data_IF_383495945575
#
_entry.id   IF_383495945575
#
_cell.length_a   1.000
_cell.length_b   1.000
_cell.length_c   1.000
_cell.angle_alpha   90.00
_cell.angle_beta   90.00
_cell.angle_gamma   90.00
#
_symmetry.space_group_name_H-M   'P 1'
#
loop_
_entity.id
_entity.type
_entity.pdbx_description
1 polymer ?
#
# COMPACT_ATOMS: atom_id res chain seq x y z
N UNK A 1 28.04 3.25 5.66
CA UNK A 1 26.73 2.28 5.83
C UNK A 1 25.91 2.97 4.45
N UNK A 2 25.04 2.44 3.62
CA UNK A 2 24.05 2.88 2.83
C UNK A 2 22.88 3.59 3.37
N UNK A 3 22.60 4.56 3.28
CA UNK A 3 21.52 5.70 4.23
C UNK A 3 20.29 4.78 3.53
N UNK A 4 19.26 4.54 4.68
CA UNK A 4 18.38 3.39 4.32
C UNK A 4 17.27 4.54 3.74
N UNK A 5 16.58 4.51 2.89
CA UNK A 5 15.69 4.91 2.34
C UNK A 5 14.19 5.38 3.32
N UNK A 6 13.87 6.60 2.80
CA UNK A 6 13.22 7.15 3.65
C UNK A 6 11.52 6.15 3.97
N UNK A 7 11.21 5.19 3.01
CA UNK A 7 9.94 4.33 2.86
C UNK A 7 10.18 3.34 4.22
N UNK A 8 11.51 2.88 3.76
CA UNK A 8 12.13 1.82 4.65
C UNK A 8 11.77 1.82 6.29
N UNK A 9 12.17 3.21 6.11
CA UNK A 9 12.57 3.67 7.66
C UNK A 9 10.42 4.08 8.18
N UNK A 10 9.75 4.73 7.57
CA UNK A 10 8.44 4.51 7.87
C UNK A 10 7.67 3.26 8.05
N UNK A 11 8.42 2.02 6.76
CA UNK A 11 7.71 0.68 7.56
C UNK A 11 8.42 0.41 8.60
N UNK A 12 9.61 0.45 9.32
CA UNK A 12 9.91 0.05 10.03
C UNK A 12 9.24 0.57 11.46
N UNK A 13 9.15 1.62 11.50
CA UNK A 13 8.29 1.93 12.55
C UNK A 13 6.93 1.69 12.19
N UNK A 14 6.06 1.81 11.37
CA UNK A 14 4.44 1.36 11.34
C UNK A 14 4.71 -0.11 12.07
N UNK A 15 5.84 -0.96 11.48
CA UNK A 15 5.84 -2.26 11.58
C UNK A 15 5.88 -2.37 13.26
N UNK A 16 6.74 -1.66 14.12
CA UNK A 16 7.33 -1.63 15.39
C UNK A 16 5.47 -1.16 16.02
N UNK A 17 4.91 -0.47 15.77
CA UNK A 17 3.93 -0.06 16.53
C UNK A 17 3.06 -1.47 16.53
N UNK A 18 2.47 -2.25 15.08
CA UNK A 18 1.61 -3.18 15.35
C UNK A 18 2.53 -4.41 15.99
N UNK A 19 3.73 -4.94 15.81
CA UNK A 19 4.19 -5.80 16.65
C UNK A 19 4.26 -5.57 18.23
N UNK A 20 4.54 -4.26 18.88
CA UNK A 20 3.98 -3.55 20.05
C UNK A 20 2.57 -3.99 20.63
N UNK A 21 1.92 -3.80 19.86
CA UNK A 21 0.39 -4.12 20.09
C UNK A 21 0.22 -5.42 20.15
N UNK A 22 0.62 -6.24 19.35
CA UNK A 22 0.74 -8.06 18.90
C UNK A 22 1.31 -8.37 20.36
N UNK A 23 2.15 -7.89 20.68
CA UNK A 23 3.28 -8.80 21.61
C UNK A 23 2.73 -7.87 23.03
N UNK A 24 1.85 -7.12 23.13
CA UNK A 24 1.10 -7.21 24.60
C UNK A 24 0.06 -7.84 24.77
N UNK A 25 -0.57 -9.05 23.74
CA UNK A 25 -1.81 -9.75 23.90
C UNK A 25 -0.80 -11.14 23.63
N UNK A 26 -0.66 -11.73 24.73
CA UNK A 26 -0.08 -12.84 24.81
C UNK A 26 -0.30 -14.26 24.86
N UNK A 27 0.15 -15.43 24.60
CA UNK A 27 -0.51 -16.52 23.74
C UNK A 27 -0.72 -16.39 21.53
N UNK A 28 -1.27 -17.63 21.35
CA UNK A 28 -2.05 -17.98 20.04
C UNK A 28 -3.17 -16.55 20.26
N UNK A 29 -3.01 -16.54 18.81
CA UNK A 29 -3.95 -14.97 18.34
C UNK A 29 -4.58 -15.43 17.02
N UNK A 30 -5.57 -14.69 16.70
CA UNK A 30 -5.96 -14.55 15.25
C UNK A 30 -6.25 -12.94 14.88
N UNK A 31 -5.71 -12.50 13.96
CA UNK A 31 -5.97 -10.82 13.44
C UNK A 31 -7.67 -10.93 12.37
N UNK A 32 -8.59 -10.17 12.99
CA UNK A 32 -9.61 -10.05 11.70
C UNK A 32 -9.57 -8.78 11.40
N UNK A 33 -9.40 -9.05 10.12
CA UNK A 33 -8.81 -8.12 9.60
C UNK A 33 -10.31 -7.05 8.54
N UNK A 34 -10.17 -5.78 8.72
CA UNK A 34 -10.54 -4.89 8.04
C UNK A 34 -10.31 -5.29 6.24
N UNK A 35 -10.56 -5.72 5.40
CA UNK A 35 -10.29 -6.00 4.12
C UNK A 35 -10.03 -4.66 3.35
N UNK A 36 -10.13 -3.39 3.73
CA UNK A 36 -9.19 -2.25 3.71
C UNK A 36 -7.64 -2.05 3.94
N UNK A 37 -8.01 -2.56 4.88
CA UNK A 37 -6.49 -2.64 5.87
C UNK A 37 -5.60 -3.63 5.67
N UNK A 38 -6.01 -4.83 5.16
CA UNK A 38 -5.76 -6.06 4.98
C UNK A 38 -3.97 -5.38 3.87
N UNK A 39 -4.33 -5.05 2.60
CA UNK A 39 -3.54 -4.67 2.08
C UNK A 39 -2.27 -4.05 1.93
N UNK A 40 -2.41 -2.61 2.88
CA UNK A 40 -1.80 -1.89 3.29
C UNK A 40 -0.98 -2.79 4.08
N UNK A 41 -1.56 -3.14 5.69
CA UNK A 41 -0.50 -3.96 6.66
C UNK A 41 0.08 -4.95 5.97
N UNK A 42 0.23 -5.36 4.91
CA UNK A 42 0.86 -6.28 4.45
C UNK A 42 2.30 -6.04 3.86
N UNK A 43 2.29 -4.24 3.67
CA UNK A 43 3.52 -3.87 3.03
C UNK A 43 4.34 -3.52 4.33
N UNK A 44 3.19 -3.61 5.38
CA UNK A 44 4.61 -3.43 7.02
C UNK A 44 5.03 -4.37 7.40
N UNK A 45 4.36 -5.86 7.31
CA UNK A 45 4.50 -7.15 8.08
C UNK A 45 4.22 -8.45 7.18
N UNK A 46 5.11 -9.19 7.06
CA UNK A 46 4.81 -10.86 6.19
C UNK A 46 3.66 -11.44 6.48
N UNK A 47 3.59 -12.46 6.12
CA UNK A 47 2.81 -13.44 7.03
C UNK A 47 3.53 -13.88 8.13
N UNK A 48 5.01 -14.48 7.62
CA UNK A 48 5.76 -14.85 8.66
C UNK A 48 6.22 -13.67 9.31
N UNK A 49 6.43 -13.05 9.40
CA UNK A 49 6.80 -11.61 10.44
C UNK A 49 5.54 -12.24 11.43
N UNK A 50 4.45 -12.18 11.36
CA UNK A 50 2.99 -12.07 12.35
C UNK A 50 2.79 -13.44 12.91
N UNK A 51 3.79 -14.55 12.27
CA UNK A 51 3.39 -15.75 12.96
C UNK A 51 4.48 -16.00 13.90
N UNK A 52 5.51 -15.37 13.87
CA UNK A 52 6.54 -15.23 15.13
C UNK A 52 6.21 -14.37 16.29
N UNK A 53 4.93 -13.65 15.90
CA UNK A 53 4.28 -12.76 16.94
C UNK A 53 2.73 -13.88 17.36
N UNK A 54 3.26 -15.01 17.43
CA UNK A 54 2.00 -16.00 17.49
C UNK A 54 0.93 -15.85 16.73
N UNK A 55 0.99 -15.09 15.80
CA UNK A 55 -0.83 -14.71 14.82
C UNK A 55 -1.05 -16.49 14.10
N UNK A 56 -1.57 -17.07 14.41
CA UNK A 56 -1.92 -18.66 13.61
C UNK A 56 -2.79 -18.28 12.76
N UNK A 57 -3.44 -17.69 12.84
CA UNK A 57 -4.60 -16.84 11.57
C UNK A 57 -4.84 -15.48 10.78
N UNK A 58 -5.29 -15.79 10.13
CA UNK A 58 -5.49 -14.04 9.46
C UNK A 58 -7.07 -14.34 8.91
N UNK A 59 -7.55 -13.95 9.40
CA UNK A 59 -9.27 -14.33 8.89
C UNK A 59 -9.93 -12.29 8.60
N UNK A 60 -10.78 -12.43 7.90
CA UNK A 60 -11.72 -11.45 7.36
C UNK A 60 -12.99 -11.11 7.83
N UNK A 61 -12.81 -9.75 7.97
CA UNK A 61 -14.39 -9.29 8.69
C UNK A 61 -15.54 -9.79 7.54
N UNK A 62 -15.30 -9.33 6.60
CA UNK A 62 -16.33 -9.43 5.28
C UNK A 62 -16.79 -10.99 4.88
N UNK A 63 -16.21 -12.07 5.87
CA UNK A 63 -16.28 -13.34 5.36
C UNK A 63 -17.36 -14.31 6.01
N UNK A 64 -18.11 -14.97 6.12
CA UNK A 64 -18.25 -15.94 6.94
C UNK A 64 -17.56 -16.53 8.06
N UNK A 65 -17.92 -16.72 9.18
CA UNK A 65 -17.48 -17.24 10.00
C UNK A 65 -16.77 -18.55 9.73
N UNK A 66 -15.41 -18.46 9.66
CA UNK A 66 -14.76 -19.77 9.79
C UNK A 66 -14.68 -20.58 10.94
N UNK A 67 -13.81 -21.76 10.56
CA UNK A 67 -14.06 -23.09 11.80
C UNK A 67 -12.86 -22.45 12.51
N UNK A 68 -11.99 -22.10 11.60
CA UNK A 68 -10.51 -21.81 12.47
C UNK A 68 -10.73 -20.48 13.44
N UNK A 69 -11.80 -19.73 13.52
CA UNK A 69 -12.05 -18.77 14.80
C UNK A 69 -12.90 -19.74 15.65
N UNK A 70 -12.77 -21.05 15.57
CA UNK A 70 -12.94 -21.48 17.34
C UNK A 70 -11.98 -22.29 17.50
N UNK A 71 -10.80 -22.61 16.96
CA UNK A 71 -9.63 -22.71 17.17
C UNK A 71 -8.73 -21.91 18.20
N UNK A 72 -9.29 -20.55 18.26
CA UNK A 72 -8.40 -19.12 18.60
C UNK A 72 -9.26 -18.77 20.14
N UNK A 73 -9.07 -18.67 21.39
CA UNK A 73 -9.32 -17.50 22.32
C UNK A 73 -9.50 -16.44 22.19
N UNK A 74 -8.13 -15.77 21.21
CA UNK A 74 -8.16 -14.68 21.40
C UNK A 74 -7.84 -14.20 19.91
N UNK A 75 -8.33 -13.14 20.02
CA UNK A 75 -8.99 -12.19 18.40
C UNK A 75 -8.96 -10.68 18.43
N UNK A 76 -7.80 -10.45 17.48
CA UNK A 76 -7.40 -9.09 17.14
C UNK A 76 -7.36 -8.57 16.28
N UNK A 77 -8.55 -7.34 16.71
CA UNK A 77 -9.31 -6.47 15.46
C UNK A 77 -8.18 -5.95 14.81
N UNK A 78 -7.73 -5.59 13.57
CA UNK A 78 -7.35 -4.44 12.56
C UNK A 78 -8.76 -3.60 12.29
N UNK A 79 -8.61 -2.46 12.52
CA UNK A 79 -10.33 -1.67 12.03
C UNK A 79 -10.10 -0.21 11.80
N UNK A 80 -10.28 -0.30 10.38
CA UNK A 80 -10.54 1.65 10.00
C UNK A 80 -11.71 2.46 10.40
N UNK A 81 -10.86 3.84 10.03
CA UNK A 81 -12.50 4.21 10.69
C UNK A 81 -13.66 4.48 10.23
N UNK A 82 -13.82 3.94 9.01
CA UNK A 82 -15.36 4.10 7.88
C UNK A 82 -16.38 3.38 8.96
N UNK A 83 -17.67 3.99 8.67
CA UNK A 83 -18.41 3.10 8.98
C UNK A 83 -18.72 2.22 8.87
N UNK A 84 -18.89 1.50 7.79
CA UNK A 84 -18.64 0.14 7.18
C UNK A 84 -17.69 -0.74 7.83
N UNK A 85 -16.52 -0.42 8.21
CA UNK A 85 -15.70 -1.27 9.12
C UNK A 85 -16.17 -1.60 10.42
N UNK A 86 -16.58 -0.14 10.76
CA UNK A 86 -17.34 -0.25 12.25
C UNK A 86 -18.80 -0.99 12.35
N UNK A 87 -19.51 -1.14 11.23
CA UNK A 87 -20.58 -2.20 11.22
C UNK A 87 -20.13 -3.75 10.98
N UNK A 88 -18.72 -3.90 10.21
CA UNK A 88 -18.51 -5.45 9.94
C UNK A 88 -18.22 -5.63 11.60
N UNK A 89 -17.44 -4.91 12.32
CA UNK A 89 -17.18 -5.27 13.41
C UNK A 89 -17.84 -5.95 14.72
N UNK A 90 -18.82 -4.73 14.35
CA UNK A 90 -20.24 -5.53 15.23
C UNK A 90 -20.86 -6.75 14.94
N UNK A 91 -20.79 -7.37 13.59
CA UNK A 91 -21.44 -8.25 13.56
C UNK A 91 -20.20 -9.32 13.47
N UNK A 92 -19.24 -9.35 13.35
CA UNK A 92 -18.18 -10.22 13.45
C UNK A 92 -18.26 -10.10 15.06
N UNK A 93 -18.31 -9.28 15.66
CA UNK A 93 -18.48 -9.65 17.50
C UNK A 93 -19.58 -10.16 17.83
N UNK A 94 -20.60 -10.28 17.32
CA UNK A 94 -22.06 -10.60 17.07
C UNK A 94 -22.11 -11.94 17.07
N UNK A 95 -21.31 -12.64 16.20
CA UNK A 95 -20.91 -14.01 15.95
C UNK A 95 -19.58 -14.75 16.61
N UNK A 96 -19.18 -14.09 17.96
CA UNK A 96 -17.76 -14.42 18.24
C UNK A 96 -18.53 -15.51 19.65
N UNK A 97 -18.14 -16.77 20.12
CA UNK A 97 -18.26 -17.37 20.81
C UNK A 97 -18.11 -16.50 22.44
N UNK A 98 -18.84 -16.93 23.49
CA UNK A 98 -18.43 -16.03 24.94
C UNK A 98 -17.12 -16.09 25.30
N UNK A 99 -16.79 -17.47 24.96
CA UNK A 99 -14.94 -17.85 25.74
C UNK A 99 -14.33 -17.06 25.02
N UNK A 100 -14.20 -16.55 23.68
CA UNK A 100 -13.15 -15.64 23.19
C UNK A 100 -13.36 -14.35 23.78
N UNK A 101 -11.65 -13.53 23.99
CA UNK A 101 -11.52 -12.51 24.62
C UNK A 101 -11.39 -11.58 22.86
N UNK A 102 -11.26 -10.02 23.18
CA UNK A 102 -11.58 -9.09 22.09
C UNK A 102 -10.71 -8.14 21.95
N UNK A 103 -9.43 -7.89 21.14
CA UNK A 103 -8.34 -6.79 21.35
C UNK A 103 -8.82 -6.01 20.28
N UNK A 104 -9.05 -4.98 20.12
CA UNK A 104 -10.01 -3.96 19.21
C UNK A 104 -8.53 -2.70 19.18
N UNK A 105 -8.01 -2.70 17.76
CA UNK A 105 -6.82 -1.32 17.20
C UNK A 105 -7.94 -0.97 16.16
N UNK A 106 -7.85 0.42 16.16
CA UNK A 106 -8.31 1.40 15.03
C UNK A 106 -7.14 2.13 14.76
N UNK A 107 -7.30 1.72 13.12
CA UNK A 107 -5.95 2.41 12.13
C UNK A 107 -6.87 3.78 11.18
N UNK A 108 -5.86 4.90 11.55
CA UNK A 108 -4.89 4.95 12.28
C UNK A 108 -5.20 5.66 13.70
N UNK A 109 -6.21 6.19 13.99
CA UNK A 109 -6.92 6.27 15.58
C UNK A 109 -8.51 5.65 15.80
N UNK A 110 -8.87 6.04 16.82
CA UNK A 110 -10.14 5.68 17.48
C UNK A 110 -10.66 6.98 17.58
N UNK A 111 -11.33 8.06 17.30
CA UNK A 111 -12.22 9.14 17.12
C UNK A 111 -13.35 8.53 18.61
N UNK A 112 -13.57 9.72 18.98
CA UNK A 112 -14.66 10.19 20.20
C UNK A 112 -15.73 9.01 19.75
N UNK A 113 -16.16 9.15 18.46
CA UNK A 113 -17.62 8.62 18.18
C UNK A 113 -17.20 6.56 18.35
N UNK A 114 -16.30 6.54 17.89
CA UNK A 114 -15.82 4.96 17.88
C UNK A 114 -15.44 4.53 19.56
N UNK A 115 -15.23 5.38 19.93
CA UNK A 115 -14.56 5.15 21.63
C UNK A 115 -16.11 4.54 22.14
N UNK A 116 -16.98 6.08 22.13
CA UNK A 116 -18.59 6.03 22.97
C UNK A 116 -19.51 4.35 22.14
N UNK A 117 -19.13 3.71 20.91
CA UNK A 117 -19.77 2.99 20.10
C UNK A 117 -19.32 2.05 21.08
N UNK A 118 -18.20 1.17 20.78
CA UNK A 118 -17.29 0.06 21.39
C UNK A 118 -17.92 0.25 23.27
N UNK A 119 -17.70 1.70 24.11
CA UNK A 119 -17.88 1.40 25.13
C UNK A 119 -19.23 0.73 25.24
N UNK A 120 -20.40 1.91 24.44
CA UNK A 120 -21.91 0.85 24.59
C UNK A 120 -21.86 -0.71 24.30
N UNK A 121 -20.69 -1.00 23.54
CA UNK A 121 -20.93 -2.36 23.33
C UNK A 121 -20.24 -3.31 24.67
N UNK A 122 -19.88 -3.00 25.51
CA UNK A 122 -18.96 -3.23 26.97
C UNK A 122 -20.29 -3.13 27.59
N UNK A 123 -21.33 -2.51 27.65
CA UNK A 123 -22.09 -1.79 28.62
C UNK A 123 -23.17 -3.29 28.29
N UNK A 124 -23.07 -4.01 27.49
CA UNK A 124 -24.18 -5.70 26.93
C UNK A 124 -23.36 -6.31 27.73
N UNK A 125 -24.00 -7.50 28.52
CA UNK A 125 -23.96 -8.50 29.08
C UNK A 125 -23.10 -9.56 28.32
N UNK A 126 -23.28 -9.90 27.18
CA UNK A 126 -21.96 -10.57 26.28
C UNK A 126 -20.59 -9.94 26.20
N UNK A 127 -20.48 -8.64 26.34
CA UNK A 127 -19.08 -8.06 25.94
C UNK A 127 -18.22 -7.34 27.17
N UNK A 128 -19.28 -6.91 28.36
CA UNK A 128 -18.67 -6.74 29.46
C UNK A 128 -17.14 -7.35 29.72
N UNK A 129 -17.30 -8.50 29.62
CA UNK A 129 -15.75 -9.05 30.33
C UNK A 129 -14.56 -9.70 29.14
N UNK A 130 -15.07 -9.46 27.73
CA UNK A 130 -14.54 -10.38 26.73
C UNK A 130 -14.03 -9.04 25.39
N UNK A 131 -14.16 -7.80 25.92
CA UNK A 131 -13.30 -6.85 24.99
C UNK A 131 -13.04 -6.52 25.95
N UNK A 132 -11.17 -6.92 25.58
CA UNK A 132 -10.02 -6.64 26.67
C UNK A 132 -9.49 -4.89 26.34
N UNK A 133 -9.28 -4.66 25.64
CA UNK A 133 -8.44 -3.95 25.00
C UNK A 133 -9.28 -3.05 23.54
N UNK A 134 -9.32 -1.65 23.72
CA UNK A 134 -9.79 -0.80 22.26
C UNK A 134 -9.41 0.20 22.27
N UNK A 135 -8.33 0.59 21.60
CA UNK A 135 -7.23 1.57 21.21
C UNK A 135 -7.21 2.03 19.85
N UNK A 136 -6.23 3.20 20.03
CA UNK A 136 -5.55 3.82 18.82
C UNK A 136 -4.61 3.03 18.49
N UNK A 137 -4.17 2.53 17.15
CA UNK A 137 -3.14 2.19 16.44
C UNK A 137 -2.63 3.23 15.39
N UNK A 138 -1.55 4.54 15.33
CA UNK A 138 -1.33 5.03 15.19
C UNK A 138 -0.37 4.72 13.51
N UNK A 139 -0.79 4.16 13.21
CA UNK A 139 -0.32 3.72 12.20
C UNK A 139 -0.67 4.44 10.25
N UNK A 140 0.21 6.01 10.44
CA UNK A 140 -0.28 7.05 9.36
C UNK A 140 0.30 6.72 7.44
N UNK A 141 1.39 6.13 7.92
CA UNK A 141 2.06 6.30 6.32
C UNK A 141 2.06 4.85 6.19
N UNK A 142 2.18 4.33 5.18
CA UNK A 142 2.40 2.89 4.00
C UNK A 142 3.82 3.61 3.26
N UNK A 143 4.15 2.18 3.04
CA UNK A 143 5.53 2.71 1.61
C UNK A 143 4.20 2.73 0.79
N UNK A 144 4.61 2.93 -1.05
CA UNK A 144 3.58 2.04 -1.92
C UNK A 144 3.96 1.23 -2.10
N UNK A 145 3.27 0.94 -2.73
CA UNK A 145 3.19 -0.27 -2.87
C UNK A 145 4.45 -0.24 -4.43
N UNK A 146 4.71 0.48 -5.17
CA UNK A 146 5.95 0.40 -6.32
C UNK A 146 6.77 0.17 -5.44
N UNK A 147 8.05 0.08 -5.91
CA UNK A 147 9.06 -0.09 -5.95
C UNK A 147 10.08 0.90 -5.44
N UNK A 148 9.48 1.88 -5.52
CA UNK A 148 10.18 3.12 -5.24
C UNK A 148 10.09 3.59 -3.66
N UNK A 149 11.73 3.91 -3.44
CA UNK A 149 12.13 3.81 -1.90
C UNK A 149 11.62 4.88 -1.36
N UNK A 150 11.82 5.94 -2.35
CA UNK A 150 11.25 7.46 -1.54
C UNK A 150 9.75 7.68 -1.93
N UNK A 151 8.79 6.76 -2.29
CA UNK A 151 7.83 7.34 -1.87
C UNK A 151 6.47 6.76 -0.63
N UNK A 152 6.21 7.19 0.10
CA UNK A 152 4.82 6.50 0.84
C UNK A 152 3.71 7.38 0.80
N UNK A 153 2.55 6.48 0.91
CA UNK A 153 1.13 7.21 1.08
C UNK A 153 0.62 6.86 2.23
N UNK A 154 -0.80 7.46 2.77
CA UNK A 154 -1.48 7.81 3.81
C UNK A 154 -2.86 7.34 3.40
N UNK A 155 -4.09 6.42 4.38
CA UNK A 155 -5.29 6.18 4.10
C UNK A 155 -6.08 7.25 4.08
N UNK A 156 -6.56 7.68 2.82
CA UNK A 156 -7.45 8.65 2.97
C UNK A 156 -8.65 8.42 1.49
N UNK A 157 -9.75 8.61 1.91
CA UNK A 157 -10.90 8.18 0.70
C UNK A 157 -11.65 9.31 0.91
N UNK A 158 -11.90 9.82 -0.28
CA UNK A 158 -12.95 11.03 -0.43
C UNK A 158 -12.39 12.27 -0.37
N UNK A 159 -11.07 12.48 -0.37
CA UNK A 159 -10.21 13.37 -0.33
C UNK A 159 -11.02 14.77 -1.16
N UNK A 160 -11.08 14.83 -2.20
CA UNK A 160 -11.36 15.94 -2.90
C UNK A 160 -13.03 16.66 -2.40
N UNK A 161 -13.92 15.31 -2.73
CA UNK A 161 -15.45 15.88 -2.77
C UNK A 161 -15.49 16.39 -1.25
N UNK A 162 -14.66 16.02 0.15
CA UNK A 162 -15.16 16.12 0.87
C UNK A 162 -14.16 17.51 1.35
N UNK A 163 -13.12 17.72 0.73
CA UNK A 163 -12.59 18.93 1.07
C UNK A 163 -12.99 20.11 0.37
N UNK A 164 -13.88 20.07 -1.00
CA UNK A 164 -14.27 21.19 -1.85
C UNK A 164 -15.37 21.35 -1.24
N UNK A 165 -16.34 20.00 -1.57
CA UNK A 165 -17.86 20.41 -2.32
C UNK A 165 -18.13 20.23 -0.30
N UNK A 166 -17.85 19.74 0.38
CA UNK A 166 -18.36 19.95 2.32
C UNK A 166 -17.61 20.73 3.31
N UNK A 167 -16.59 21.36 2.23
CA UNK A 167 -15.96 22.21 3.40
C UNK A 167 -15.21 21.84 4.84
N UNK A 168 -14.69 20.10 4.45
CA UNK A 168 -14.64 19.17 5.71
C UNK A 168 -13.04 18.81 5.73
N UNK A 169 -12.85 19.59 6.90
CA UNK A 169 -11.03 20.05 6.83
C UNK A 169 -10.19 18.58 7.74
N UNK A 170 -10.85 17.61 7.85
CA UNK A 170 -11.04 16.64 8.58
C UNK A 170 -9.56 15.63 7.65
N UNK A 171 -9.61 16.07 6.45
CA UNK A 171 -8.20 15.17 5.57
C UNK A 171 -6.89 16.12 6.19
N UNK A 172 -7.14 17.33 5.96
CA UNK A 172 -5.72 18.69 6.13
C UNK A 172 -5.45 18.21 7.64
N UNK A 173 -6.28 17.91 8.42
CA UNK A 173 -5.96 17.77 10.46
C UNK A 173 -5.27 16.02 9.99
N UNK A 174 -5.30 15.52 9.40
CA UNK A 174 -4.83 14.30 9.33
C UNK A 174 -3.36 13.97 8.54
N UNK A 175 -3.54 14.71 7.84
CA UNK A 175 -2.09 15.08 7.14
C UNK A 175 -1.00 15.81 8.39
N UNK A 176 -1.63 17.15 8.76
CA UNK A 176 -0.77 17.47 9.89
C UNK A 176 -0.21 16.70 11.17
N UNK A 177 -1.08 15.95 11.54
CA UNK A 177 -1.01 14.86 12.61
C UNK A 177 0.26 13.93 11.79
N UNK A 178 -0.52 13.30 10.49
CA UNK A 178 0.98 12.35 10.22
C UNK A 178 2.54 13.39 9.97
N UNK A 179 2.40 14.24 9.41
CA UNK A 179 3.72 15.19 9.12
C UNK A 179 4.02 15.52 10.61
N UNK A 180 3.12 15.76 12.03
CA UNK A 180 3.50 16.03 12.94
C UNK A 180 4.66 14.63 13.65
N UNK A 181 3.97 13.50 13.50
CA UNK A 181 4.59 12.35 13.91
C UNK A 181 5.58 11.89 12.48
N UNK A 182 5.81 12.76 11.86
CA UNK A 182 7.46 12.28 11.16
C UNK A 182 8.37 13.14 11.22
N UNK A 183 8.05 14.34 11.90
CA UNK A 183 8.49 15.26 12.77
C UNK A 183 9.50 14.12 13.72
N UNK A 184 8.65 13.66 14.63
CA UNK A 184 9.30 13.26 15.77
C UNK A 184 10.24 11.74 15.52
N UNK A 185 10.10 11.86 13.89
CA UNK A 185 11.20 10.56 13.72
C UNK A 185 12.16 11.53 13.02
N UNK A 186 12.38 12.59 13.13
CA UNK A 186 13.60 13.56 12.54
C UNK A 186 14.96 13.73 13.69
N UNK A 187 16.04 14.14 13.00
CA UNK A 187 17.13 14.53 14.01
C UNK A 187 16.77 15.74 14.25
N UNK A 188 16.11 16.58 14.10
CA UNK A 188 15.34 18.04 13.75
C UNK A 188 14.10 18.43 13.07
N UNK A 189 13.71 19.19 13.73
CA UNK A 189 12.56 19.83 13.22
C UNK A 189 13.09 20.69 11.23
N UNK A 190 12.80 20.11 10.16
CA UNK A 190 12.35 20.51 8.93
C UNK A 190 11.72 22.02 8.39
N UNK A 191 12.34 22.61 8.16
CA UNK A 191 11.89 23.66 7.34
C UNK A 191 10.56 23.40 6.32
N UNK A 192 9.45 23.91 6.70
CA UNK A 192 8.38 23.34 6.11
C UNK A 192 8.30 24.70 4.88
N UNK A 193 7.53 24.32 3.69
CA UNK A 193 7.27 25.58 2.76
C UNK A 193 5.73 25.06 2.01
N UNK A 194 4.91 25.90 1.94
CA UNK A 194 3.43 25.62 1.60
C UNK A 194 3.08 26.12 0.58
N UNK A 195 2.56 25.40 -0.60
CA UNK A 195 1.94 26.33 -1.58
C UNK A 195 0.51 25.46 -2.03
N UNK A 196 -0.05 26.85 -2.06
CA UNK A 196 -1.50 26.64 -2.42
C UNK A 196 -2.02 26.94 -1.30
N UNK A 197 -3.78 27.36 -1.60
CA UNK A 197 -4.66 27.12 -0.22
C UNK A 197 -4.59 26.26 0.82
N UNK A 198 -5.02 24.80 0.37
CA UNK A 198 -5.05 23.95 2.12
C UNK A 198 -3.87 23.50 1.97
N UNK A 199 -2.84 23.54 1.41
CA UNK A 199 -1.44 23.77 2.32
C UNK A 199 -1.60 24.53 3.21
N UNK A 200 -1.77 26.08 2.61
CA UNK A 200 -1.70 27.08 3.91
C UNK A 200 -2.61 26.70 4.84
N UNK A 201 -4.38 26.10 4.96
CA UNK A 201 -4.79 25.66 6.19
C UNK A 201 -4.19 24.63 6.63
N UNK A 202 -3.43 23.82 6.15
CA UNK A 202 -2.73 22.60 6.91
C UNK A 202 -1.60 23.19 7.45
N UNK A 203 -0.53 24.55 7.48
CA UNK A 203 0.17 24.75 8.25
C UNK A 203 -0.43 25.31 9.57
N UNK A 204 -1.79 25.93 9.30
CA UNK A 204 -2.35 26.82 10.82
C UNK A 204 -2.47 25.62 11.46
N UNK A 205 -3.25 24.56 11.02
CA UNK A 205 -3.49 23.16 12.12
C UNK A 205 -2.37 22.79 12.34
N UNK A 206 -0.80 22.34 11.68
CA UNK A 206 -0.03 22.25 12.56
C UNK A 206 0.60 22.61 13.10
N UNK A 207 0.56 24.14 13.46
CA UNK A 207 0.99 25.21 14.52
C UNK A 207 0.10 24.95 16.05
N UNK A 208 -0.91 24.79 15.20
CA UNK A 208 -2.13 24.52 16.63
C UNK A 208 -1.79 22.77 17.55
N UNK A 209 -1.54 21.95 16.87
CA UNK A 209 -0.77 20.34 16.66
C UNK A 209 0.44 20.71 17.85
N UNK A 210 1.24 21.29 17.02
CA UNK A 210 2.65 21.73 17.78
C UNK A 210 2.42 21.81 19.08
N UNK A 211 1.74 22.95 19.39
CA UNK A 211 1.53 23.64 20.42
C UNK A 211 1.20 23.03 21.09
N UNK A 212 -0.07 22.05 21.08
CA UNK A 212 -0.93 20.82 22.20
C UNK A 212 0.27 19.96 22.23
N UNK A 213 1.53 19.25 21.56
CA UNK A 213 2.26 18.74 21.67
C UNK A 213 3.41 19.13 23.25
N UNK A 214 3.69 20.21 22.91
CA UNK A 214 4.47 21.05 23.71
C UNK A 214 4.54 20.58 25.19
N UNK A 215 3.09 20.47 25.63
CA UNK A 215 2.62 20.09 26.98
C UNK A 215 2.62 18.41 27.34
N UNK A 216 3.60 17.77 26.21
CA UNK A 216 3.06 16.26 26.43
C UNK A 216 4.78 15.75 26.70
N UNK A 217 4.94 14.67 26.84
CA UNK A 217 6.24 14.34 27.32
C UNK A 217 7.04 14.14 26.08
N UNK A 218 7.83 14.01 25.74
CA UNK A 218 8.64 13.59 24.52
C UNK A 218 8.99 12.07 24.50
N UNK A 219 8.27 11.72 23.14
CA UNK A 219 8.69 10.23 23.21
C UNK A 219 10.17 10.02 22.33
N UNK A 220 10.46 8.60 22.96
CA UNK A 220 11.60 8.52 22.68
C UNK A 220 12.27 8.58 21.13
N UNK A 221 13.21 9.48 21.01
CA UNK A 221 13.65 9.32 19.54
C UNK A 221 14.45 7.84 19.22
N UNK A 222 14.14 7.27 18.43
CA UNK A 222 14.88 6.33 17.76
C UNK A 222 16.39 6.41 17.50
N UNK A 223 17.14 5.80 17.99
CA UNK A 223 18.37 5.73 17.58
C UNK A 223 19.22 5.90 16.23
N UNK A 224 18.49 6.03 15.05
CA UNK A 224 18.62 6.26 13.77
C UNK A 224 17.31 7.19 13.11
N UNK A 225 17.92 8.33 13.89
CA UNK A 225 16.78 9.58 13.49
C UNK A 225 16.75 9.86 11.31
N UNK A 226 15.76 10.49 11.10
CA UNK A 226 15.44 10.98 9.66
C UNK A 226 16.07 12.36 9.34
N UNK A 227 17.12 12.41 8.53
CA UNK A 227 17.55 13.91 8.01
C UNK A 227 16.88 14.27 6.59
N UNK A 228 15.53 15.27 7.77
CA UNK A 228 15.01 16.11 6.53
C UNK A 228 15.18 17.26 6.59
N UNK A 229 16.02 18.26 5.77
CA UNK A 229 16.14 19.48 6.13
C UNK A 229 14.94 20.54 5.57
N UNK A 230 14.40 20.30 4.71
CA UNK A 230 12.91 20.87 4.33
C UNK A 230 11.84 19.84 3.62
N UNK A 231 10.56 20.47 3.94
CA UNK A 231 9.26 19.60 3.69
C UNK A 231 8.58 20.98 3.27
N UNK A 232 8.33 20.08 1.17
CA UNK A 232 7.48 20.78 0.63
C UNK A 232 5.55 20.49 0.60
N UNK A 233 5.13 21.26 0.77
CA UNK A 233 3.52 20.62 0.80
C UNK A 233 2.96 21.39 -0.28
N UNK A 234 2.84 20.84 -0.97
CA UNK A 234 1.79 21.44 -2.22
C UNK A 234 0.78 20.74 -2.22
N UNK A 235 -0.95 21.76 -2.57
CA UNK A 235 -1.61 21.62 -2.78
C UNK A 235 -2.10 20.61 -4.01
N UNK A 236 -2.62 19.81 -3.98
CA UNK A 236 -3.05 19.24 -5.98
C UNK A 236 -3.65 19.87 -6.47
N UNK A 237 -4.19 21.10 -5.89
CA UNK A 237 -5.11 22.35 -6.48
C UNK A 237 -3.78 23.00 -7.48
N UNK A 238 -2.72 23.47 -6.99
CA UNK A 238 -1.63 24.41 -7.45
C UNK A 238 -1.68 23.85 -9.08
N UNK A 239 -2.09 22.35 -9.40
CA UNK A 239 -1.91 22.34 -11.18
C UNK A 239 -2.50 21.04 -11.06
N UNK A 240 -4.24 22.04 -11.49
CA UNK A 240 -5.54 21.04 -11.77
C UNK A 240 -5.47 20.30 -13.37
N UNK A 241 -4.42 20.89 -13.56
CA UNK A 241 -4.53 20.89 -15.38
C UNK A 241 -3.73 19.65 -15.69
N UNK A 242 -2.71 18.92 -14.97
CA UNK A 242 -1.48 17.97 -15.15
C UNK A 242 -2.56 16.63 -15.42
N UNK A 243 -3.10 16.06 -14.61
CA UNK A 243 -4.06 14.90 -13.98
C UNK A 243 -5.08 14.85 -15.23
N UNK A 244 -5.21 16.05 -15.79
CA UNK A 244 -6.14 15.85 -17.40
C UNK A 244 -5.83 15.30 -18.31
N UNK A 245 -4.20 15.61 -18.27
CA UNK A 245 -3.48 15.49 -19.66
C UNK A 245 -3.63 13.58 -19.70
N UNK A 246 -3.82 13.32 -21.01
CA UNK A 246 -3.10 11.70 -21.46
C UNK A 246 -2.13 11.28 -21.28
N UNK A 247 -1.59 10.69 -20.51
CA UNK A 247 -0.58 9.54 -20.06
C UNK A 247 0.18 9.26 -21.28
N UNK A 248 1.79 9.28 -21.18
CA UNK A 248 3.03 9.00 -21.87
C UNK A 248 3.93 8.24 -21.70
N UNK A 249 4.02 7.74 -20.16
CA UNK A 249 4.56 6.94 -20.13
C UNK A 249 4.15 5.39 -20.08
N UNK A 250 5.02 4.10 -19.88
CA UNK A 250 4.76 2.97 -19.82
C UNK A 250 3.30 2.81 -18.74
N UNK A 251 4.09 3.28 -17.63
CA UNK A 251 3.49 2.69 -16.30
C UNK A 251 1.78 3.79 -16.12
N UNK A 252 2.12 5.16 -16.82
CA UNK A 252 1.00 5.96 -16.83
C UNK A 252 -0.39 5.90 -17.63
N UNK A 253 0.27 5.11 -18.74
CA UNK A 253 -0.86 4.59 -19.73
C UNK A 253 -0.92 3.15 -19.46
N UNK A 254 -0.66 2.36 -18.25
CA UNK A 254 -1.28 1.21 -17.90
C UNK A 254 -2.20 1.78 -16.94
N UNK A 255 -2.00 2.45 -16.23
CA UNK A 255 -2.92 2.82 -14.88
C UNK A 255 -4.16 3.66 -15.81
N UNK A 256 -4.16 4.11 -16.44
CA UNK A 256 -5.16 4.86 -18.00
C UNK A 256 -6.06 4.41 -18.17
N UNK A 257 -5.80 3.05 -18.67
CA UNK A 257 -6.10 2.36 -20.00
C UNK A 257 -6.72 0.81 -19.37
N UNK A 258 -5.94 0.50 -17.76
CA UNK A 258 -6.45 -0.47 -17.24
C UNK A 258 -6.68 -0.73 -15.18
N UNK A 259 -6.33 0.69 -15.26
CA UNK A 259 -6.67 0.83 -13.55
C UNK A 259 -5.33 0.15 -12.90
N UNK A 260 -4.65 0.57 -12.37
CA UNK A 260 -3.73 -0.13 -11.63
C UNK A 260 -4.02 -0.67 -10.33
N UNK A 261 -4.28 -1.57 -9.43
CA UNK A 261 -4.81 -2.05 -8.24
C UNK A 261 -3.41 -1.69 -6.97
N UNK A 262 -4.05 -1.64 -5.53
CA UNK A 262 -3.50 -1.86 -4.52
C UNK A 262 -1.87 -2.51 -4.50
N UNK A 263 -2.15 -3.77 -5.33
CA UNK A 263 -1.18 -5.05 -5.13
C UNK A 263 -0.48 -4.31 -6.79
N UNK A 264 -0.28 -3.24 -7.21
CA UNK A 264 0.33 -3.27 -7.99
C UNK A 264 0.42 -4.39 -9.28
N UNK A 265 -1.07 -4.68 -9.61
CA UNK A 265 -1.58 -5.18 -10.67
C UNK A 265 -2.27 -4.65 -11.32
N UNK A 266 -2.16 -4.66 -12.88
CA UNK A 266 -3.82 -4.35 -13.29
C UNK A 266 -4.33 -5.88 -14.10
N UNK A 267 -5.41 -5.65 -14.54
CA UNK A 267 -6.42 -6.52 -14.81
C UNK A 267 -6.60 -6.47 -16.46
N UNK A 268 -6.43 -7.53 -17.35
CA UNK A 268 -6.52 -7.46 -18.94
C UNK A 268 -7.63 -8.48 -19.26
N UNK A 269 -7.90 -8.69 -20.40
CA UNK A 269 -8.75 -9.56 -20.55
C UNK A 269 -7.65 -10.65 -21.52
N UNK A 270 -8.13 -12.10 -21.22
CA UNK A 270 -7.40 -12.96 -21.45
C UNK A 270 -7.14 -12.97 -22.80
N UNK A 271 -8.32 -12.71 -23.26
CA UNK A 271 -8.52 -13.14 -24.97
C UNK A 271 -8.03 -12.09 -25.72
N UNK A 272 -7.96 -11.09 -25.16
CA UNK A 272 -7.21 -9.65 -25.58
C UNK A 272 -5.59 -9.86 -25.50
N UNK A 273 -5.05 -10.07 -24.63
CA UNK A 273 -3.60 -10.55 -23.82
C UNK A 273 -3.16 -11.49 -25.10
N UNK A 274 -3.88 -12.77 -25.37
CA UNK A 274 -3.56 -13.63 -26.07
C UNK A 274 -3.66 -13.94 -27.03
N UNK A 275 -4.61 -12.69 -27.60
CA UNK A 275 -4.78 -12.72 -29.43
C UNK A 275 -6.35 -14.18 -29.61
N UNK A 276 -6.44 -14.28 -28.47
CA UNK A 276 -7.67 -15.25 -29.12
C UNK A 276 -9.24 -15.08 -29.35
N UNK A 277 -9.94 -15.55 -30.42
CA UNK A 277 -11.17 -15.00 -29.98
C UNK A 277 -11.78 -15.74 -30.34
N UNK A 278 -13.12 -15.94 -29.72
CA UNK A 278 -14.13 -16.99 -29.29
C UNK A 278 -14.02 -17.70 -27.80
N UNK A 279 -12.95 -17.45 -27.11
CA UNK A 279 -12.68 -18.40 -25.82
C UNK A 279 -13.64 -17.73 -24.66
N UNK A 280 -14.05 -18.17 -23.86
CA UNK A 280 -14.76 -17.36 -22.69
C UNK A 280 -13.63 -16.37 -22.20
N UNK A 281 -14.85 -15.47 -21.94
CA UNK A 281 -14.31 -13.80 -21.16
C UNK A 281 -13.71 -13.98 -19.63
N UNK A 282 -12.00 -14.41 -19.65
CA UNK A 282 -11.35 -14.32 -18.57
C UNK A 282 -10.75 -13.33 -18.44
N UNK A 283 -10.46 -13.02 -16.70
CA UNK A 283 -9.45 -11.91 -16.87
C UNK A 283 -7.79 -12.72 -16.37
N UNK A 284 -6.80 -12.00 -16.98
CA UNK A 284 -5.36 -12.41 -16.27
C UNK A 284 -5.46 -11.32 -15.69
N UNK A 285 -4.66 -11.39 -14.11
CA UNK A 285 -3.93 -10.29 -13.72
C UNK A 285 -2.70 -10.66 -13.89
N UNK A 286 -2.10 -9.54 -13.86
CA UNK A 286 -0.29 -8.96 -14.41
C UNK A 286 0.21 -8.00 -13.16
N UNK A 287 0.96 -8.32 -12.32
CA UNK A 287 1.62 -8.12 -11.29
C UNK A 287 2.89 -7.19 -12.10
N UNK A 288 2.77 -5.95 -11.61
CA UNK A 288 4.03 -4.58 -12.25
C UNK A 288 5.00 -4.69 -10.98
N UNK A 289 5.81 -5.65 -11.08
CA UNK A 289 6.96 -5.38 -9.93
C UNK A 289 8.13 -5.97 -10.33
N UNK A 290 8.16 -6.73 -11.83
CA UNK A 290 9.45 -7.48 -11.81
C UNK A 290 10.32 -6.41 -12.85
N UNK A 291 11.44 -6.82 -12.83
CA UNK A 291 12.98 -5.84 -13.39
C UNK A 291 12.72 -5.33 -14.77
N UNK A 292 12.07 -5.94 -15.22
CA UNK A 292 11.54 -5.42 -16.89
C UNK A 292 10.25 -4.06 -16.63
N UNK A 293 9.47 -4.24 -16.11
CA UNK A 293 8.69 -3.64 -15.52
C UNK A 293 9.75 -1.95 -15.08
N UNK A 294 10.41 -2.31 -14.19
CA UNK A 294 10.79 -1.13 -13.70
C UNK A 294 12.02 -0.51 -14.63
N UNK A 295 12.53 -1.28 -15.62
CA UNK A 295 13.61 -0.70 -16.70
C UNK A 295 12.42 0.24 -17.56
N UNK A 296 11.41 -0.18 -17.53
CA UNK A 296 10.43 0.39 -18.69
C UNK A 296 9.45 1.76 -18.33
N UNK A 297 8.86 1.39 -17.12
CA UNK A 297 7.62 1.92 -16.51
C UNK A 297 7.63 3.19 -16.89
N UNK A 298 8.81 4.48 -17.14
CA UNK A 298 9.13 5.64 -16.99
C UNK A 298 9.08 6.47 -18.46
N UNK A 299 9.43 4.99 -19.52
CA UNK A 299 9.74 5.54 -20.71
C UNK A 299 8.11 5.50 -21.36
N UNK A 300 8.23 6.35 -22.60
CA UNK A 300 7.11 6.97 -23.50
C UNK A 300 6.83 5.49 -24.50
N UNK A 301 5.49 4.84 -24.51
CA UNK A 301 5.01 4.26 -25.71
C UNK A 301 4.87 4.61 -27.18
N UNK A 302 4.91 4.01 -28.08
CA UNK A 302 5.90 2.74 -27.88
C UNK A 302 6.89 2.89 -28.54
N UNK A 303 7.70 4.35 -28.59
CA UNK A 303 9.04 4.02 -29.29
C UNK A 303 9.84 3.55 -28.41
N UNK A 304 9.93 4.41 -27.09
CA UNK A 304 11.02 3.82 -26.16
C UNK A 304 11.47 2.72 -25.41
N UNK A 305 10.29 2.28 -25.12
CA UNK A 305 9.57 1.12 -24.43
C UNK A 305 9.85 0.11 -25.69
N UNK A 306 9.39 -0.07 -26.68
CA UNK A 306 9.61 -0.89 -27.77
C UNK A 306 11.62 -0.90 -27.67
N UNK A 307 12.51 0.09 -27.87
CA UNK A 307 13.75 0.43 -28.71
C UNK A 307 14.48 -0.50 -27.35
N UNK A 308 13.74 -0.05 -25.70
CA UNK A 308 14.41 -0.81 -24.26
C UNK A 308 14.34 -2.44 -24.34
N UNK A 309 13.49 -3.06 -25.09
CA UNK A 309 12.66 -4.10 -25.13
C UNK A 309 13.57 -4.70 -26.55
N UNK A 310 13.67 -4.19 -26.89
CA UNK A 310 14.86 -5.00 -27.89
C UNK A 310 16.01 -5.02 -27.60
N UNK A 311 16.57 -4.02 -26.83
CA UNK A 311 17.94 -4.17 -26.18
C UNK A 311 18.25 -4.97 -25.34
N UNK A 312 17.30 -5.55 -24.31
CA UNK A 312 17.06 -6.36 -23.36
C UNK A 312 17.11 -7.80 -24.38
N UNK A 313 16.41 -7.98 -25.20
CA UNK A 313 15.95 -9.33 -25.97
C UNK A 313 17.17 -9.85 -26.63
N UNK A 314 18.16 -8.54 -26.94
CA UNK A 314 19.47 -8.89 -27.94
C UNK A 314 20.54 -9.09 -26.59
N UNK A 315 20.52 -8.42 -25.48
CA UNK A 315 21.59 -8.78 -24.66
C UNK A 315 20.88 -10.09 -23.76
N UNK A 316 19.58 -10.17 -23.58
CA UNK A 316 19.59 -12.24 -23.35
C UNK A 316 19.56 -13.00 -24.17
N UNK A 317 19.29 -12.79 -25.31
CA UNK A 317 19.68 -13.94 -26.85
C UNK A 317 21.47 -14.46 -27.21
N UNK A 318 22.55 -13.11 -26.40
CA UNK A 318 24.12 -12.87 -26.03
C UNK A 318 24.23 -14.16 -25.20
N UNK A 319 23.43 -13.74 -23.90
CA UNK A 319 23.60 -14.49 -22.52
C UNK A 319 23.38 -15.93 -22.64
N UNK A 320 21.84 -15.96 -23.76
CA UNK A 320 21.52 -17.70 -24.07
C UNK A 320 22.39 -18.35 -24.62
N UNK A 321 23.40 -17.78 -25.98
CA UNK A 321 23.90 -18.13 -26.50
C UNK A 321 25.59 -18.36 -25.99
N UNK A 322 25.99 -17.62 -24.30
CA UNK A 322 27.15 -17.97 -24.34
C UNK A 322 26.75 -19.04 -23.08
N UNK A 323 25.83 -19.36 -22.22
CA UNK A 323 25.40 -20.48 -21.74
C UNK A 323 25.11 -21.28 -22.39
N UNK A 324 24.95 -21.67 -23.36
CA UNK A 324 24.74 -22.59 -24.52
C UNK A 324 26.66 -23.36 -24.86
N UNK A 325 27.75 -22.78 -24.87
CA UNK A 325 29.01 -22.72 -25.41
C UNK A 325 29.32 -23.15 -24.26
N UNK A 326 28.80 -23.85 -23.01
CA UNK A 326 29.32 -24.08 -21.63
C UNK A 326 30.17 -25.50 -21.95
N UNK A 327 31.19 -25.69 -21.69
CA UNK A 327 32.19 -27.14 -22.30
C UNK A 327 32.35 -27.75 -20.65
N UNK A 328 32.34 -27.26 -19.04
CA UNK A 328 32.67 -28.20 -18.60
C UNK A 328 31.53 -28.43 -17.82
N UNK A 329 31.73 -29.71 -16.90
CA UNK A 329 30.67 -29.98 -15.95
C UNK A 329 30.19 -28.94 -15.02
N UNK A 330 31.59 -28.11 -14.34
CA UNK A 330 31.01 -27.10 -13.59
C UNK A 330 30.20 -25.68 -14.24
N UNK A 331 30.83 -25.38 -15.31
CA UNK A 331 30.27 -24.35 -16.22
C UNK A 331 28.51 -24.93 -16.84
N UNK A 332 28.46 -26.20 -17.03
CA UNK A 332 27.04 -26.52 -16.84
C UNK A 332 26.11 -25.95 -15.82
N UNK A 333 26.53 -26.85 -14.90
CA UNK A 333 25.89 -26.71 -13.25
C UNK A 333 25.10 -24.88 -12.90
N UNK A 334 26.20 -23.80 -13.63
CA UNK A 334 26.16 -22.57 -13.79
C UNK A 334 24.77 -22.27 -14.29
N UNK A 335 25.30 -22.66 -15.59
CA UNK A 335 24.71 -22.36 -17.01
C UNK A 335 23.15 -23.20 -16.99
N UNK A 336 23.01 -23.69 -16.32
CA UNK A 336 21.30 -24.72 -15.79
C UNK A 336 20.70 -23.04 -15.15
N UNK A 337 21.85 -22.92 -13.94
CA UNK A 337 20.76 -21.89 -13.47
C UNK A 337 20.21 -20.69 -13.76
N UNK A 338 21.39 -20.04 -14.88
CA UNK A 338 21.31 -18.69 -15.63
C UNK A 338 20.24 -19.14 -16.92
N UNK A 339 20.46 -19.98 -16.98
CA UNK A 339 19.10 -20.45 -18.45
C UNK A 339 17.92 -20.36 -17.61
N UNK A 340 17.56 -20.98 -16.23
CA UNK A 340 16.11 -21.03 -15.76
C UNK A 340 15.91 -19.22 -15.72
N UNK A 341 16.74 -18.52 -15.29
CA UNK A 341 16.45 -17.28 -15.12
C UNK A 341 16.27 -16.38 -16.50
N UNK A 342 16.79 -16.95 -17.46
CA UNK A 342 16.93 -15.99 -18.47
C UNK A 342 15.84 -16.14 -19.37
N UNK A 343 15.20 -17.88 -18.84
CA UNK A 343 13.91 -18.21 -19.59
C UNK A 343 12.88 -17.18 -18.84
N UNK A 344 12.96 -16.87 -17.63
CA UNK A 344 12.04 -16.15 -16.60
C UNK A 344 11.70 -15.10 -17.64
N UNK A 345 13.19 -13.88 -17.54
CA UNK A 345 13.07 -12.82 -17.95
C UNK A 345 12.36 -13.12 -19.55
N UNK A 346 13.22 -13.56 -20.35
CA UNK A 346 12.23 -13.40 -21.33
C UNK A 346 10.92 -13.72 -21.79
N UNK A 347 10.25 -14.28 -21.05
CA UNK A 347 9.04 -14.27 -20.34
C UNK A 347 8.06 -13.18 -20.06
N UNK A 348 8.71 -12.30 -19.04
CA UNK A 348 8.47 -11.16 -18.37
C UNK A 348 8.82 -9.60 -19.91
N UNK A 349 9.95 -10.34 -20.83
CA UNK A 349 10.02 -9.21 -21.70
C UNK A 349 8.73 -9.28 -22.84
N UNK A 350 8.07 -10.52 -23.05
CA UNK A 350 7.30 -10.97 -23.61
C UNK A 350 6.25 -10.49 -23.38
N UNK A 351 5.50 -10.59 -22.04
CA UNK A 351 4.43 -10.00 -21.52
C UNK A 351 4.78 -8.49 -21.29
N UNK A 352 5.09 -7.91 -20.88
CA UNK A 352 5.81 -6.70 -21.17
C UNK A 352 5.86 -5.94 -23.06
N UNK A 353 6.46 -6.38 -23.71
CA UNK A 353 6.07 -6.54 -25.47
C UNK A 353 4.65 -6.30 -25.39
N UNK A 354 3.96 -7.29 -24.94
CA UNK A 354 2.70 -7.34 -25.53
C UNK A 354 1.70 -6.05 -24.75
N UNK A 355 1.78 -6.37 -23.82
CA UNK A 355 1.29 -5.28 -22.96
C UNK A 355 1.32 -3.41 -24.07
N UNK A 356 2.52 -3.09 -24.37
CA UNK A 356 2.90 -2.25 -24.76
C UNK A 356 2.40 -1.69 -26.38
N UNK A 357 1.91 -3.18 -27.11
CA UNK A 357 1.34 -3.14 -28.13
C UNK A 357 -0.30 -3.43 -27.65
N UNK A 358 -0.72 -3.62 -26.51
CA UNK A 358 -2.51 -3.60 -26.48
C UNK A 358 -2.44 -1.77 -26.22
N UNK A 359 -1.29 -1.13 -25.35
CA UNK A 359 -1.55 0.55 -25.48
C UNK A 359 -1.42 1.18 -26.60
N UNK A 360 -0.43 0.64 -27.45
CA UNK A 360 -0.08 1.13 -29.06
C UNK A 360 -1.69 1.31 -29.48
N UNK A 361 -1.98 0.06 -29.81
CA UNK A 361 -3.58 0.12 -29.98
C UNK A 361 -4.14 1.19 -29.58
N UNK A 362 -4.56 0.90 -28.40
CA UNK A 362 -5.74 2.08 -27.69
C UNK A 362 -5.10 3.52 -28.02
N UNK A 363 -3.94 3.95 -27.85
CA UNK A 363 -3.77 5.19 -28.32
C UNK A 363 -4.11 5.47 -29.96
N UNK A 364 -4.21 4.84 -30.51
CA UNK A 364 -4.46 4.68 -32.05
C UNK A 364 -6.24 5.50 -32.31
N UNK A 365 -6.96 4.83 -31.14
CA UNK A 365 -8.09 4.68 -31.27
C UNK A 365 -8.76 6.44 -31.10
N UNK A 366 -8.82 6.72 -32.46
CA UNK A 366 -9.41 8.43 -32.28
C UNK A 366 -10.65 9.08 -31.11
N UNK A 367 -11.27 8.62 -30.93
CA UNK A 367 -12.54 8.67 -29.39
C UNK A 367 -11.53 8.59 -28.47
N UNK A 368 -11.23 8.60 -27.54
CA UNK A 368 -9.95 8.48 -26.95
C UNK A 368 -8.94 9.84 -27.14
N UNK A 369 -8.39 10.30 -27.72
CA UNK A 369 -7.50 11.48 -27.93
C UNK A 369 -8.50 12.64 -28.77
N UNK A 370 -9.17 12.65 -29.20
CA UNK A 370 -10.09 13.43 -29.65
C UNK A 370 -10.55 14.52 -29.25
N UNK A 371 -10.72 14.11 -27.67
CA UNK A 371 -11.50 14.68 -27.19
C UNK A 371 -10.56 15.55 -25.98
N UNK A 372 -9.43 15.37 -26.48
CA UNK A 372 -8.14 15.82 -25.62
C UNK A 372 -7.69 16.91 -25.94
N UNK A 373 -8.32 16.68 -27.02
CA UNK A 373 -7.69 17.55 -28.06
C UNK A 373 -8.02 18.99 -28.20
#
# INVERSE_FOLDING_TARGET
MAERAFSERIRDHGQSLLFEALDSIPGAKAIVWDPQLMRRINLLATVSALNQRNVIFNLSMNKPADKRNDEVDRLVYLVGESNRAMHMLKEYLNRSRSTQTHHIFFIPEMNFKRRAEIEQLKETQKFASSIQTFESLPIRWFPAPSQNPDVVTMLATDVVPRLVLDNDWTQLHKCAEALLRTESLMDRRPTIRYFGEWATKMSGILEQLRMAKEDLPEEKHSTEALQIDEVLVIDRWTDPVTPLLAQRTFAGMLDEFFGVDEDEAIRVSANEFNNEEGAEETERRIPLKDEIFLEVRDKAVPADVGREMQKITRELNEMEAECKSASTVAEVKVSVKKLDRLMKTKTLVAQHTRLCEMLKFRQHDDFFYXXXX
#
